data_IF_885468253207
#
_entry.id   IF_885468253207
#
_cell.length_a   1.000
_cell.length_b   1.000
_cell.length_c   1.000
_cell.angle_alpha   90.00
_cell.angle_beta   90.00
_cell.angle_gamma   90.00
#
_symmetry.space_group_name_H-M   'P 1'
#
loop_
_entity.id
_entity.type
_entity.pdbx_description
1 polymer ?
#
# COMPACT_ATOMS: atom_id res chain seq x y z
N UNK A 1 -30.09 -10.95 15.97
CA UNK A 1 -31.07 -9.88 15.59
C UNK A 1 -30.40 -8.52 14.99
N UNK A 2 -30.77 -8.57 14.45
CA UNK A 2 -30.87 -7.33 12.94
C UNK A 2 -30.19 -5.72 13.51
N UNK A 3 -29.27 -5.10 13.30
CA UNK A 3 -29.31 -3.45 12.35
C UNK A 3 -29.53 -2.83 13.94
N UNK A 4 -28.70 -1.82 13.52
CA UNK A 4 -28.83 -0.32 14.13
C UNK A 4 -27.74 0.69 13.05
N UNK A 5 -28.09 1.04 12.30
CA UNK A 5 -27.77 2.16 11.44
C UNK A 5 -27.63 3.34 12.29
N UNK A 6 -26.33 4.22 12.68
CA UNK A 6 -26.70 5.84 12.79
C UNK A 6 -25.98 6.60 11.86
N UNK A 7 -26.66 6.96 11.08
CA UNK A 7 -26.48 8.01 10.26
C UNK A 7 -27.11 9.16 10.74
N UNK A 8 -27.09 9.99 11.60
CA UNK A 8 -27.04 11.63 11.47
C UNK A 8 -26.36 12.86 11.21
N UNK A 9 -26.71 13.10 10.24
CA UNK A 9 -26.59 14.60 9.54
C UNK A 9 -26.34 15.49 10.42
N UNK A 10 -25.52 16.56 10.49
CA UNK A 10 -25.33 17.95 10.96
C UNK A 10 -24.55 18.63 9.75
N UNK A 11 -25.66 19.39 9.12
CA UNK A 11 -24.93 20.59 8.43
C UNK A 11 -25.26 21.64 9.53
N UNK A 12 -24.25 22.32 9.45
CA UNK A 12 -24.62 23.87 10.15
C UNK A 12 -23.30 25.13 9.24
N UNK A 13 -24.36 25.54 8.45
CA UNK A 13 -23.49 26.94 7.89
C UNK A 13 -23.41 28.17 9.24
N UNK A 14 -22.32 29.04 9.02
CA UNK A 14 -22.93 30.19 10.00
C UNK A 14 -21.77 31.03 9.03
N UNK A 15 -22.61 31.79 8.24
CA UNK A 15 -22.47 33.13 7.55
C UNK A 15 -21.72 34.53 8.76
N UNK A 16 -20.80 35.11 8.31
CA UNK A 16 -21.03 36.59 8.54
C UNK A 16 -19.87 37.40 7.72
N UNK A 17 -21.17 39.07 7.55
CA UNK A 17 -21.02 39.62 6.47
C UNK A 17 -19.64 40.37 6.97
N UNK A 18 -18.05 41.43 6.19
CA UNK A 18 -18.82 42.23 4.83
C UNK A 18 -17.96 43.08 4.90
N UNK A 19 -17.20 44.37 3.98
CA UNK A 19 -16.71 45.04 3.37
C UNK A 19 -15.94 45.44 2.47
N UNK A 20 -16.38 46.21 0.86
CA UNK A 20 -15.86 46.63 -0.25
C UNK A 20 -15.19 47.48 -0.16
N UNK A 21 -14.36 48.10 -0.94
CA UNK A 21 -14.88 48.96 -1.84
C UNK A 21 -14.72 48.72 -3.82
N UNK A 22 -15.52 48.93 -4.38
CA UNK A 22 -15.39 49.38 -6.12
C UNK A 22 -14.55 49.50 -6.78
N UNK A 23 -14.20 49.32 -7.97
CA UNK A 23 -14.86 50.06 -8.92
C UNK A 23 -14.13 48.97 -10.57
N UNK A 24 -15.45 48.83 -11.36
CA UNK A 24 -14.81 48.35 -12.61
C UNK A 24 -15.27 47.33 -13.50
N UNK A 25 -16.58 47.74 -14.31
CA UNK A 25 -17.84 46.78 -15.21
C UNK A 25 -17.46 47.07 -16.26
N UNK A 26 -17.32 45.77 -16.82
CA UNK A 26 -17.46 45.25 -18.25
C UNK A 26 -18.35 44.23 -18.26
N UNK A 27 -19.14 44.03 -18.69
CA UNK A 27 -19.90 43.16 -19.53
C UNK A 27 -19.08 41.66 -20.31
N UNK A 28 -18.90 40.58 -20.39
CA UNK A 28 -19.24 39.82 -21.79
C UNK A 28 -19.24 38.80 -21.69
N UNK A 29 -20.15 38.25 -22.47
CA UNK A 29 -21.55 36.95 -22.94
C UNK A 29 -20.69 35.82 -22.12
N UNK A 30 -21.96 35.07 -22.00
CA UNK A 30 -21.69 33.65 -21.64
C UNK A 30 -20.99 32.86 -22.47
N UNK A 31 -20.09 31.95 -21.80
CA UNK A 31 -19.31 30.68 -22.77
C UNK A 31 -19.40 29.39 -21.73
N UNK A 32 -20.11 28.75 -22.28
CA UNK A 32 -20.36 27.42 -22.33
C UNK A 32 -18.88 26.65 -21.32
N UNK A 33 -19.46 25.73 -20.59
CA UNK A 33 -18.60 24.60 -20.11
C UNK A 33 -17.95 23.88 -21.11
N UNK A 34 -16.92 23.80 -21.03
CA UNK A 34 -15.29 23.08 -21.91
C UNK A 34 -15.28 21.89 -20.60
N UNK A 35 -16.49 20.90 -20.39
CA UNK A 35 -15.44 19.57 -20.22
C UNK A 35 -14.20 19.52 -20.74
N UNK A 36 -13.06 19.98 -19.64
CA UNK A 36 -11.98 19.49 -20.90
C UNK A 36 -11.94 17.89 -20.71
N UNK A 37 -12.32 17.44 -21.64
CA UNK A 37 -11.84 15.99 -22.36
C UNK A 37 -10.74 15.45 -22.53
N UNK A 38 -10.13 14.83 -21.10
CA UNK A 38 -9.12 14.24 -21.28
C UNK A 38 -8.99 13.29 -22.67
N UNK A 39 -8.34 13.73 -23.48
CA UNK A 39 -7.69 12.84 -24.71
C UNK A 39 -6.78 12.12 -24.31
N UNK A 40 -7.80 10.58 -23.54
CA UNK A 40 -6.67 9.57 -24.01
C UNK A 40 -6.17 9.20 -25.25
N UNK A 41 -4.68 9.02 -25.03
CA UNK A 41 -3.74 8.56 -26.03
C UNK A 41 -4.66 7.55 -26.09
N UNK A 42 -5.45 6.90 -27.14
CA UNK A 42 -5.68 5.73 -28.02
C UNK A 42 -4.39 4.76 -28.18
N UNK A 43 -3.26 5.41 -28.32
CA UNK A 43 -2.38 4.75 -28.39
C UNK A 43 -1.53 3.56 -27.08
N UNK A 44 -2.04 3.28 -26.28
CA UNK A 44 -1.54 3.20 -25.00
C UNK A 44 -2.34 2.11 -24.23
N UNK A 45 -3.59 2.36 -24.85
CA UNK A 45 -4.79 0.94 -24.58
C UNK A 45 -4.36 -0.26 -24.78
N UNK A 46 -4.72 -1.06 -23.23
CA UNK A 46 -4.10 -2.31 -24.12
C UNK A 46 -4.95 -2.85 -24.34
N UNK A 47 -4.81 -3.82 -25.30
CA UNK A 47 -5.64 -4.71 -26.25
C UNK A 47 -6.35 -5.86 -25.07
N UNK A 48 -5.96 -6.02 -23.84
CA UNK A 48 -6.37 -7.31 -23.40
C UNK A 48 -6.20 -7.01 -21.49
N UNK A 49 -6.89 -6.98 -20.99
CA UNK A 49 -6.96 -7.31 -19.38
C UNK A 49 -6.82 -8.27 -18.80
N UNK A 50 -5.57 -8.70 -17.85
CA UNK A 50 -4.96 -9.62 -17.08
C UNK A 50 -6.14 -10.14 -15.91
N UNK A 51 -6.63 -8.65 -15.54
CA UNK A 51 -7.51 -8.71 -14.10
C UNK A 51 -8.09 -7.72 -14.54
N UNK A 52 -9.85 -8.00 -13.73
CA UNK A 52 -10.55 -7.14 -13.62
C UNK A 52 -10.10 -6.01 -12.83
N UNK A 53 -10.18 -4.33 -13.75
CA UNK A 53 -9.89 -3.03 -13.09
C UNK A 53 -10.53 -2.86 -11.74
N UNK A 54 -11.91 -2.92 -11.35
CA UNK A 54 -12.41 -2.59 -10.26
C UNK A 54 -11.99 -3.55 -8.84
N UNK A 55 -11.63 -4.63 -9.61
CA UNK A 55 -10.71 -5.59 -8.16
C UNK A 55 -9.41 -5.21 -8.25
N UNK A 56 -8.92 -4.42 -9.32
CA UNK A 56 -7.15 -4.43 -9.10
C UNK A 56 -7.20 -2.94 -8.24
N UNK A 57 -8.32 -1.62 -8.11
CA UNK A 57 -8.81 -0.69 -7.51
C UNK A 57 -8.60 -0.80 -6.71
N UNK A 58 -9.38 -2.05 -5.67
CA UNK A 58 -9.62 -2.10 -4.40
C UNK A 58 -7.97 -2.70 -3.58
N UNK A 59 -7.40 -2.52 -4.51
CA UNK A 59 -5.71 -2.94 -3.56
C UNK A 59 -4.52 -1.57 -3.94
N UNK A 60 -5.14 -0.58 -4.79
CA UNK A 60 -4.13 0.10 -5.04
C UNK A 60 -4.08 1.38 -3.90
N UNK A 61 -5.35 1.64 -2.91
CA UNK A 61 -5.01 2.23 -2.02
C UNK A 61 -5.23 2.39 -0.68
N UNK A 62 -4.77 2.36 0.14
CA UNK A 62 -4.68 2.72 1.94
C UNK A 62 -6.31 2.57 2.02
N UNK A 63 -6.65 0.93 2.94
CA UNK A 63 -7.81 0.51 3.63
C UNK A 63 -8.28 1.30 4.52
N UNK A 64 -7.20 1.64 5.43
CA UNK A 64 -7.36 2.25 7.13
C UNK A 64 -5.97 3.49 7.09
N UNK A 65 -6.60 4.27 7.42
CA UNK A 65 -5.24 5.10 8.15
C UNK A 65 -4.66 4.80 9.84
N UNK A 66 -3.27 4.17 9.74
CA UNK A 66 -2.81 3.98 10.43
C UNK A 66 -1.35 4.61 11.32
N UNK A 67 -0.81 4.47 12.15
CA UNK A 67 0.11 5.11 12.70
C UNK A 67 1.25 4.50 11.93
N UNK A 68 2.63 5.29 12.47
CA UNK A 68 3.67 4.74 11.58
C UNK A 68 4.08 3.40 12.64
N UNK A 69 4.05 2.23 11.63
CA UNK A 69 4.66 1.21 11.70
C UNK A 69 6.15 0.88 12.49
N UNK A 70 6.44 -0.38 12.49
CA UNK A 70 7.46 -0.48 13.56
C UNK A 70 8.72 -1.04 12.58
N UNK A 71 9.80 -0.17 13.33
CA UNK A 71 11.42 -0.66 12.88
C UNK A 71 11.75 -1.57 12.95
N UNK A 72 12.37 -1.99 12.67
CA UNK A 72 12.82 -3.74 12.47
C UNK A 72 14.64 -3.36 12.95
N UNK A 73 14.81 -4.29 13.98
CA UNK A 73 16.39 -4.48 14.69
C UNK A 73 17.58 -4.94 13.04
N UNK A 74 18.50 -4.34 13.32
CA UNK A 74 19.92 -5.01 12.84
C UNK A 74 20.13 -6.35 13.34
N UNK A 75 20.04 -7.26 12.61
CA UNK A 75 20.45 -8.72 12.91
C UNK A 75 21.92 -9.13 12.55
N UNK A 76 23.07 -7.84 12.19
CA UNK A 76 24.07 -7.96 12.22
C UNK A 76 24.29 -8.13 10.44
N UNK A 77 24.76 -6.85 9.76
CA UNK A 77 24.75 -6.63 8.83
C UNK A 77 23.30 -7.22 7.81
N UNK A 78 22.47 -6.55 8.59
CA UNK A 78 21.27 -7.00 7.88
C UNK A 78 20.26 -5.65 7.04
N UNK A 79 21.14 -4.76 7.53
CA UNK A 79 20.00 -3.13 6.87
C UNK A 79 19.79 -3.36 5.36
N UNK A 80 20.58 -4.07 4.80
CA UNK A 80 19.93 -4.12 3.32
C UNK A 80 18.29 -4.82 3.14
N UNK A 81 18.37 -5.82 3.80
CA UNK A 81 17.26 -6.86 3.95
C UNK A 81 16.12 -5.47 4.87
N UNK A 82 16.21 -4.98 6.02
CA UNK A 82 15.37 -4.04 6.70
C UNK A 82 14.84 -2.95 5.65
N UNK A 83 15.71 -2.16 4.76
CA UNK A 83 15.32 -1.42 4.10
C UNK A 83 14.48 -2.13 2.84
N UNK A 84 14.62 -2.98 2.38
CA UNK A 84 13.73 -3.64 1.56
C UNK A 84 12.51 -4.01 1.67
N UNK A 85 12.43 -4.61 3.28
CA UNK A 85 11.38 -4.89 3.99
C UNK A 85 10.33 -3.89 4.29
N UNK A 86 11.02 -3.19 4.76
CA UNK A 86 10.00 -1.59 5.22
C UNK A 86 9.77 -0.89 3.93
N UNK A 87 10.41 -0.99 2.40
CA UNK A 87 9.52 -0.53 1.41
C UNK A 87 8.44 -1.73 0.96
N UNK A 88 8.52 -2.80 0.84
CA UNK A 88 7.41 -3.44 0.87
C UNK A 88 6.35 -3.77 1.21
N UNK A 89 6.34 -3.59 2.61
CA UNK A 89 5.33 -3.06 3.85
C UNK A 89 4.86 -2.04 3.01
N UNK A 90 5.34 -1.19 2.77
CA UNK A 90 4.74 0.72 2.53
C UNK A 90 4.28 0.50 1.09
N UNK A 91 3.93 -0.41 0.35
CA UNK A 91 3.46 -0.77 -0.86
C UNK A 91 1.69 -1.10 -1.06
N UNK A 92 1.00 -0.54 -0.86
CA UNK A 92 -0.62 -0.48 -0.60
C UNK A 92 -0.92 -2.13 -1.48
N UNK A 93 -0.36 -2.00 -3.11
CA UNK A 93 -1.22 -2.87 -3.76
C UNK A 93 -0.89 -4.66 -3.31
N UNK A 94 0.59 -4.21 -2.93
CA UNK A 94 1.13 -5.46 -2.58
C UNK A 94 0.98 -5.95 -1.19
N UNK A 95 1.01 -5.65 -0.05
CA UNK A 95 0.02 -5.48 1.02
C UNK A 95 -1.25 -6.05 1.18
N UNK A 96 -2.24 -5.10 0.72
CA UNK A 96 -3.44 -5.52 0.19
C UNK A 96 -3.46 -6.80 -0.32
N UNK A 97 -2.66 -7.21 -1.20
CA UNK A 97 -2.84 -8.29 -1.83
C UNK A 97 -2.49 -9.52 -1.24
N UNK A 98 -1.16 -9.63 -0.26
CA UNK A 98 -0.67 -10.54 0.17
C UNK A 98 -1.64 -10.98 1.82
N UNK A 99 -2.64 -9.74 2.28
CA UNK A 99 -3.31 -10.19 3.54
C UNK A 99 -4.74 -10.77 2.93
N UNK A 100 -5.26 -10.93 0.89
CA UNK A 100 -5.76 -11.69 0.90
C UNK A 100 -5.17 -13.35 0.83
N UNK A 101 -4.40 -13.53 0.66
CA UNK A 101 -3.54 -14.95 0.29
C UNK A 101 -3.91 -15.92 1.52
N UNK A 102 -4.52 -16.93 1.55
CA UNK A 102 -4.64 -18.38 2.33
C UNK A 102 -4.03 -18.92 2.80
N UNK A 103 -4.06 -19.16 3.62
CA UNK A 103 -2.30 -20.58 3.85
C UNK A 103 -3.12 -21.63 2.87
N UNK A 104 -4.13 -22.10 2.64
CA UNK A 104 -4.43 -22.90 1.12
C UNK A 104 -3.51 -22.21 -0.17
N UNK A 105 -3.77 -21.39 -0.47
CA UNK A 105 -3.36 -20.51 -1.18
C UNK A 105 -1.53 -20.40 -1.77
N UNK A 106 -1.17 -20.30 -0.27
CA UNK A 106 0.91 -20.31 0.04
C UNK A 106 1.27 -21.47 -0.21
N UNK A 107 0.52 -22.83 0.61
CA UNK A 107 1.09 -24.06 0.62
C UNK A 107 1.73 -24.24 -0.59
N UNK A 108 1.32 -23.46 -1.84
CA UNK A 108 2.07 -24.35 -3.16
C UNK A 108 3.45 -23.95 -3.55
N UNK A 109 3.72 -22.87 -2.94
CA UNK A 109 4.99 -21.97 -2.50
C UNK A 109 5.95 -22.43 -1.83
N UNK A 110 4.92 -23.62 -0.86
CA UNK A 110 5.97 -24.04 0.25
C UNK A 110 6.88 -24.98 -0.07
N UNK A 111 8.44 -24.50 0.35
CA UNK A 111 9.39 -25.47 -0.15
C UNK A 111 9.87 -26.59 0.15
N UNK A 112 10.18 -27.73 0.26
CA UNK A 112 10.45 -28.83 1.00
C UNK A 112 10.85 -28.95 2.25
N UNK A 113 11.50 -27.99 2.77
CA UNK A 113 11.83 -28.03 4.05
C UNK A 113 10.81 -26.78 4.83
N UNK A 114 9.90 -26.43 4.01
CA UNK A 114 8.50 -25.60 4.96
C UNK A 114 8.70 -24.25 4.97
N UNK A 115 9.90 -23.55 4.41
CA UNK A 115 9.83 -22.29 3.60
C UNK A 115 8.63 -21.97 2.84
N UNK A 116 7.67 -21.45 3.86
CA UNK A 116 6.82 -20.67 2.61
C UNK A 116 7.35 -19.16 2.78
N UNK A 117 7.30 -18.33 1.28
CA UNK A 117 7.67 -16.92 1.03
C UNK A 117 6.40 -16.08 1.44
N UNK A 118 5.21 -16.50 1.29
CA UNK A 118 4.05 -15.59 1.03
C UNK A 118 3.21 -15.50 2.47
N UNK A 119 3.62 -16.52 3.38
CA UNK A 119 3.30 -16.93 4.74
C UNK A 119 3.96 -16.12 5.42
N UNK A 120 5.16 -15.69 5.14
CA UNK A 120 6.46 -15.25 5.84
C UNK A 120 6.56 -13.75 5.65
N UNK A 121 5.92 -13.46 3.95
CA UNK A 121 5.80 -11.93 4.21
C UNK A 121 4.02 -11.56 4.73
N UNK A 122 3.32 -12.45 4.97
CA UNK A 122 2.05 -12.07 5.66
C UNK A 122 2.19 -11.87 6.74
N UNK A 123 2.87 -12.30 7.64
CA UNK A 123 3.23 -12.63 9.31
C UNK A 123 4.08 -11.22 9.10
N UNK A 124 5.13 -11.08 8.40
CA UNK A 124 5.64 -9.50 8.82
C UNK A 124 5.24 -8.43 8.26
N UNK A 125 4.20 -8.10 7.16
CA UNK A 125 2.99 -7.14 7.52
C UNK A 125 2.60 -6.65 8.48
N UNK A 126 1.63 -8.44 9.15
CA UNK A 126 1.06 -7.89 9.96
C UNK A 126 1.69 -7.13 11.21
N UNK A 127 3.35 -7.91 11.98
CA UNK A 127 3.77 -7.40 12.70
C UNK A 127 4.20 -5.91 12.53
N UNK A 128 4.49 -5.72 11.10
CA UNK A 128 5.42 -4.08 10.75
C UNK A 128 3.78 -3.05 10.90
N UNK A 129 3.04 -3.79 11.10
CA UNK A 129 2.12 -2.37 10.96
C UNK A 129 0.95 -2.74 12.55
N UNK A 130 1.53 -3.58 13.62
CA UNK A 130 0.89 -3.69 14.75
C UNK A 130 1.25 -2.88 15.60
N UNK A 131 0.66 -2.58 16.53
CA UNK A 131 0.99 -1.38 17.98
C UNK A 131 2.57 -1.43 18.20
N UNK A 132 3.56 -2.28 17.69
CA UNK A 132 5.30 -2.29 18.12
C UNK A 132 6.06 -1.12 17.50
N UNK A 133 6.66 -0.74 18.61
CA UNK A 133 7.91 -0.35 17.93
C UNK A 133 9.03 -0.31 17.10
N UNK A 134 9.09 -2.11 17.42
CA UNK A 134 10.26 -2.38 16.43
C UNK A 134 9.93 -4.03 16.38
N UNK A 135 10.09 -4.41 15.37
CA UNK A 135 10.26 -6.13 15.02
C UNK A 135 11.50 -6.56 14.71
N UNK A 136 11.80 -8.03 15.10
CA UNK A 136 12.88 -8.66 13.92
C UNK A 136 12.72 -9.58 13.08
N UNK A 137 13.19 -9.52 12.18
CA UNK A 137 12.66 -10.35 10.97
C UNK A 137 13.50 -11.69 10.84
N UNK A 138 13.47 -12.60 11.78
CA UNK A 138 14.61 -13.01 12.16
C UNK A 138 14.40 -14.67 11.49
N UNK A 139 12.98 -15.14 10.95
CA UNK A 139 12.72 -16.21 9.99
C UNK A 139 12.99 -15.61 8.79
N UNK A 140 12.99 -14.85 8.12
CA UNK A 140 13.12 -14.20 6.78
C UNK A 140 14.93 -14.41 7.17
N UNK A 141 15.67 -13.60 7.73
CA UNK A 141 16.91 -13.48 8.36
C UNK A 141 17.73 -15.09 8.06
N UNK A 142 17.38 -15.81 9.24
CA UNK A 142 17.72 -17.71 8.62
C UNK A 142 17.36 -17.86 7.33
N UNK A 143 16.84 -17.85 6.99
CA UNK A 143 16.06 -18.62 5.07
C UNK A 143 16.76 -17.69 3.87
N UNK A 144 17.68 -17.05 4.55
CA UNK A 144 18.00 -16.07 2.93
C UNK A 144 18.23 -16.41 2.17
N UNK A 145 19.35 -17.79 2.38
CA UNK A 145 19.79 -18.94 1.32
C UNK A 145 18.48 -19.28 0.81
N UNK A 146 17.24 -19.34 0.99
CA UNK A 146 15.85 -19.86 0.32
C UNK A 146 15.55 -18.70 -0.85
N UNK A 147 15.92 -17.55 -0.53
CA UNK A 147 15.54 -16.51 -1.39
C UNK A 147 16.67 -16.38 -2.46
N UNK A 148 17.93 -16.60 -2.33
CA UNK A 148 18.98 -16.36 -3.14
C UNK A 148 19.80 -17.16 -2.57
N UNK A 149 20.73 -18.25 -3.47
CA UNK A 149 21.95 -18.74 -2.80
C UNK A 149 23.59 -18.17 -2.71
N UNK A 150 22.94 -16.82 -2.85
CA UNK A 150 24.19 -15.92 -2.86
C UNK A 150 24.17 -15.41 -1.31
N UNK A 151 23.08 -15.40 -0.74
CA UNK A 151 23.12 -14.54 0.73
C UNK A 151 23.26 -15.20 1.79
N UNK A 152 23.75 -14.44 2.70
CA UNK A 152 24.40 -15.06 3.84
C UNK A 152 24.07 -14.46 4.90
N UNK A 153 23.61 -14.96 6.18
CA UNK A 153 22.92 -14.47 7.12
C UNK A 153 24.70 -13.96 8.59
N UNK A 154 24.39 -12.64 8.15
CA UNK A 154 25.81 -11.64 8.63
C UNK A 154 26.83 -10.92 7.88
N UNK A 155 26.41 -11.45 6.66
CA UNK A 155 26.97 -10.58 5.50
C UNK A 155 26.66 -9.42 4.92
N UNK A 156 26.88 -8.91 4.39
CA UNK A 156 26.71 -7.25 3.67
C UNK A 156 26.26 -7.49 2.73
N UNK A 157 25.03 -7.53 2.03
CA UNK A 157 24.57 -7.82 0.67
C UNK A 157 23.72 -6.59 -0.27
N UNK A 158 23.87 -6.56 -1.42
CA UNK A 158 23.14 -5.52 -1.99
C UNK A 158 21.89 -5.23 -1.99
N UNK A 159 20.98 -4.17 -1.51
CA UNK A 159 19.52 -4.34 -1.04
C UNK A 159 18.77 -4.16 -2.57
N UNK A 160 19.02 -4.13 -3.89
CA UNK A 160 18.47 -4.10 -4.94
C UNK A 160 18.59 -5.57 -5.35
N UNK A 161 19.80 -6.60 -4.95
CA UNK A 161 19.82 -7.97 -5.15
C UNK A 161 19.00 -8.51 -4.09
N UNK A 162 18.23 -7.52 -3.17
CA UNK A 162 17.56 -8.55 -2.16
C UNK A 162 16.00 -8.54 -2.22
#
# INVERSE_FOLDING_TARGET
MPLNKVENTMFLNKKNHSTTPTHGTSQRKEGKSTTEDEEEDEDIRPTRWLYDRQKIEGYMRWTAISRIGAGMNNLGNSCFMNSVLQTLVYIPPLRNFIATITKQDSKRYQDVQGFDPLSTLQRLFNEATSNTRVISPTYIFKNLKRLSKGFRPGRQEDAQEF
#
